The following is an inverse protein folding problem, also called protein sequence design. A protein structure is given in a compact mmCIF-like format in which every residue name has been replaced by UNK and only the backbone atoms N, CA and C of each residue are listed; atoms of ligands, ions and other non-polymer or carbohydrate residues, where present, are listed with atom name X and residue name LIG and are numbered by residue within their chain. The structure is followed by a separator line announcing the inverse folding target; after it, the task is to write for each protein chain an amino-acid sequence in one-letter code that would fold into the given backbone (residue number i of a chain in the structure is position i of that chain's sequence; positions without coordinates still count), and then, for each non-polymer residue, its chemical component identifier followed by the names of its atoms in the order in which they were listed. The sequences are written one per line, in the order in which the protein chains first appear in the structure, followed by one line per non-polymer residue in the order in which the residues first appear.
data_IF_250754250245
#
_entry.id   IF_250754250245
#
_cell.length_a   1.000
_cell.length_b   1.000
_cell.length_c   1.000
_cell.angle_alpha   90.00
_cell.angle_beta   90.00
_cell.angle_gamma   90.00
#
_symmetry.space_group_name_H-M   'P 1'
#
loop_
_entity.id
_entity.type
_entity.pdbx_description
1 polymer ?
#
# COMPACT_ATOMS: atom_id res chain seq x y z
N UNK A 1 27.84 11.62 25.48
CA UNK A 1 27.70 11.12 24.29
C UNK A 1 28.91 10.62 23.93
N UNK A 2 28.72 9.03 23.49
CA UNK A 2 29.79 8.41 23.14
C UNK A 2 29.87 8.52 21.61
N UNK A 3 31.47 8.77 21.14
CA UNK A 3 32.06 9.23 19.96
C UNK A 3 33.25 8.25 19.31
N UNK A 4 33.13 7.75 18.07
CA UNK A 4 33.91 7.18 17.30
C UNK A 4 34.41 7.71 16.31
N UNK A 5 34.96 6.99 15.56
CA UNK A 5 35.91 7.78 13.93
C UNK A 5 35.55 6.71 12.91
N UNK A 6 35.51 7.03 11.96
CA UNK A 6 35.15 6.00 10.77
C UNK A 6 36.45 5.56 10.88
N UNK A 7 36.13 4.24 10.32
CA UNK A 7 37.54 2.90 10.36
C UNK A 7 37.47 2.90 8.87
N UNK A 8 36.30 2.72 8.30
CA UNK A 8 35.93 2.32 6.69
C UNK A 8 34.52 2.63 6.16
N UNK A 9 34.66 2.94 4.66
CA UNK A 9 33.36 3.19 3.81
C UNK A 9 33.39 2.16 2.40
N UNK A 10 32.50 1.60 2.46
CA UNK A 10 31.91 0.78 1.39
C UNK A 10 30.42 0.86 0.69
N UNK A 11 30.49 2.11 -0.34
CA UNK A 11 28.98 2.07 -0.57
C UNK A 11 28.22 2.85 0.58
N UNK A 12 27.08 2.11 0.62
CA UNK A 12 25.92 2.44 2.00
C UNK A 12 26.37 2.27 2.98
N UNK A 13 27.74 1.57 3.42
CA UNK A 13 28.31 0.86 4.83
C UNK A 13 29.40 1.37 5.09
N UNK A 14 29.38 1.95 6.69
CA UNK A 14 30.23 2.44 7.13
C UNK A 14 30.61 2.08 8.32
N UNK A 15 31.78 1.47 8.70
CA UNK A 15 32.64 1.07 10.13
C UNK A 15 32.75 2.46 10.39
N UNK A 16 32.69 2.00 12.07
CA UNK A 16 32.93 3.24 13.12
C UNK A 16 33.88 2.65 14.03
N UNK A 17 34.70 3.03 14.60
CA UNK A 17 35.99 2.46 15.61
C UNK A 17 35.66 3.25 16.67
N UNK A 18 35.15 2.46 18.07
CA UNK A 18 34.91 3.28 19.26
C UNK A 18 36.51 2.91 20.31
N UNK A 19 37.00 3.72 21.02
CA UNK A 19 37.81 3.43 22.27
C UNK A 19 37.78 2.13 22.96
N UNK A 20 39.06 1.93 23.30
CA UNK A 20 38.69 0.58 24.06
C UNK A 20 37.67 1.18 25.60
N UNK A 21 37.04 0.77 26.37
CA UNK A 21 35.80 0.98 27.47
C UNK A 21 35.24 1.62 27.22
N UNK A 22 35.04 2.34 26.12
CA UNK A 22 33.67 3.14 25.36
C UNK A 22 32.26 2.26 25.62
N UNK A 23 31.03 2.78 26.13
CA UNK A 23 29.93 2.37 26.01
C UNK A 23 29.69 2.04 23.86
N UNK A 24 29.80 0.84 23.33
CA UNK A 24 29.70 0.54 22.34
C UNK A 24 27.59 1.32 21.82
N UNK A 25 27.54 1.76 20.99
CA UNK A 25 26.39 2.41 20.50
C UNK A 25 24.99 0.48 20.55
N UNK A 26 24.24 0.61 20.84
CA UNK A 26 23.43 -0.47 20.48
C UNK A 26 22.86 -0.60 19.00
N UNK A 27 22.43 -1.62 18.71
CA UNK A 27 21.84 -1.97 17.53
C UNK A 27 20.29 -1.07 17.10
N UNK A 28 20.44 -0.57 15.71
CA UNK A 28 19.50 0.39 15.50
C UNK A 28 19.60 1.83 15.95
N UNK A 29 20.92 2.27 16.82
CA UNK A 29 20.84 3.34 17.39
C UNK A 29 21.31 4.13 16.08
N UNK A 30 20.83 5.55 15.91
CA UNK A 30 21.20 6.32 14.63
C UNK A 30 22.25 7.26 15.53
N UNK A 31 23.40 6.94 14.76
CA UNK A 31 24.92 7.91 14.28
C UNK A 31 25.14 8.92 13.57
N UNK A 32 25.56 9.80 14.17
CA UNK A 32 25.17 11.60 13.11
C UNK A 32 26.89 11.24 12.81
N UNK A 33 27.24 11.58 11.96
CA UNK A 33 28.35 12.30 11.06
C UNK A 33 28.20 13.45 10.57
N UNK A 34 29.27 14.36 10.63
CA UNK A 34 29.12 15.73 9.70
C UNK A 34 30.28 15.86 8.37
N UNK A 35 29.96 15.95 7.19
CA UNK A 35 30.86 16.26 6.35
C UNK A 35 31.59 17.04 6.17
N UNK A 36 32.78 17.37 5.95
CA UNK A 36 34.19 18.08 6.26
C UNK A 36 34.07 18.95 7.46
N UNK A 37 33.50 17.97 8.77
CA UNK A 37 33.21 19.17 9.91
C UNK A 37 31.97 20.20 9.80
N UNK A 38 31.42 20.07 8.91
CA UNK A 38 30.39 21.08 8.62
C UNK A 38 28.64 20.67 8.97
N UNK A 39 28.15 21.01 9.81
CA UNK A 39 27.37 20.81 10.84
C UNK A 39 25.80 20.94 9.94
N UNK A 40 26.09 21.63 9.04
CA UNK A 40 25.11 21.87 7.87
C UNK A 40 24.65 20.07 7.09
N UNK A 41 26.21 19.64 6.75
CA UNK A 41 25.97 18.27 6.05
C UNK A 41 26.12 16.93 7.11
N UNK A 42 24.95 17.02 7.71
CA UNK A 42 24.89 15.91 8.64
C UNK A 42 24.63 14.89 7.89
N UNK A 43 24.87 13.88 8.04
CA UNK A 43 24.88 12.31 7.62
C UNK A 43 24.02 11.40 8.99
N UNK A 44 23.14 10.59 8.46
CA UNK A 44 22.57 9.71 9.41
C UNK A 44 23.12 8.25 9.35
N UNK A 45 23.86 7.60 10.35
CA UNK A 45 23.99 6.52 10.33
C UNK A 45 23.67 5.50 11.09
N UNK A 46 23.11 4.58 10.40
CA UNK A 46 21.77 3.11 11.78
C UNK A 46 23.05 2.19 11.54
N UNK A 47 23.45 1.85 13.10
CA UNK A 47 24.10 0.75 13.48
C UNK A 47 23.04 -0.49 12.86
N UNK A 48 24.15 -2.06 12.45
CA UNK A 48 23.41 -3.19 12.09
C UNK A 48 24.26 -4.11 12.94
N UNK A 49 25.40 -3.77 13.13
CA UNK A 49 26.41 -4.87 13.34
C UNK A 49 27.28 -4.45 14.42
N UNK A 50 28.02 -5.05 15.67
CA UNK A 50 29.03 -5.32 15.88
C UNK A 50 29.91 -6.26 15.98
N UNK A 51 31.38 -5.92 15.21
CA UNK A 51 32.46 -6.75 14.59
C UNK A 51 33.24 -6.87 15.33
N UNK A 52 33.43 -6.43 16.67
CA UNK A 52 34.55 -6.84 17.72
C UNK A 52 35.07 -6.01 18.01
N UNK A 53 36.43 -5.53 18.49
CA UNK A 53 37.12 -4.79 18.76
C UNK A 53 36.06 -3.27 18.59
N UNK A 54 35.81 -2.66 18.73
CA UNK A 54 35.10 -1.55 19.32
C UNK A 54 34.47 -1.29 17.85
N UNK A 55 34.58 -2.23 16.65
CA UNK A 55 34.30 -1.45 15.32
C UNK A 55 32.72 -1.69 15.27
N UNK A 56 31.96 -1.03 14.82
CA UNK A 56 30.11 -0.85 14.38
C UNK A 56 30.23 -0.66 13.57
N UNK A 57 29.74 -1.65 12.49
CA UNK A 57 28.88 -1.74 10.94
C UNK A 57 27.51 -0.81 10.98
N UNK A 58 27.82 0.09 9.93
CA UNK A 58 26.37 0.86 10.33
C UNK A 58 25.85 0.28 8.48
N UNK A 59 24.95 1.33 8.49
CA UNK A 59 24.30 1.79 7.31
C UNK A 59 23.84 2.88 6.79
N UNK A 60 24.16 3.93 5.94
CA UNK A 60 24.02 5.28 5.57
C UNK A 60 22.73 5.48 5.31
N UNK A 61 22.07 6.09 5.38
CA UNK A 61 20.43 7.04 5.23
C UNK A 61 20.20 8.01 4.17
N UNK A 62 22.00 8.63 3.69
CA UNK A 62 21.90 9.70 2.99
C UNK A 62 23.66 9.16 1.96
N UNK A 63 23.70 9.56 1.39
CA UNK A 63 24.80 9.20 0.38
C UNK A 63 26.36 9.62 1.00
N UNK A 64 27.05 8.44 0.93
CA UNK A 64 28.65 8.46 1.80
C UNK A 64 29.44 9.06 0.93
N UNK A 65 29.23 9.58 -0.19
CA UNK A 65 30.19 10.64 -0.85
C UNK A 65 30.42 11.49 -0.11
N UNK A 66 32.52 11.50 -0.14
CA UNK A 66 32.98 12.62 0.63
C UNK A 66 33.10 12.60 2.23
N UNK A 67 32.51 10.94 2.39
CA UNK A 67 33.14 10.74 4.10
C UNK A 67 34.55 10.22 3.54
N UNK A 68 35.42 10.66 5.08
CA UNK A 68 36.99 9.90 4.81
C UNK A 68 37.08 9.22 6.14
N UNK A 69 38.07 8.38 6.40
CA UNK A 69 38.47 7.64 7.23
C UNK A 69 39.19 8.99 8.21
N UNK A 70 38.63 8.98 9.78
CA UNK A 70 38.70 9.40 10.97
C UNK A 70 37.71 10.70 11.01
N UNK A 71 37.09 11.03 10.41
CA UNK A 71 35.65 11.45 10.85
C UNK A 71 35.57 11.15 11.87
N UNK A 72 34.94 12.25 12.89
CA UNK A 72 34.29 12.00 13.79
C UNK A 72 32.55 11.70 13.97
N UNK A 73 32.02 10.59 14.81
CA UNK A 73 31.02 9.86 14.35
C UNK A 73 30.40 10.38 16.08
N UNK A 74 29.27 10.72 16.13
CA UNK A 74 28.34 10.86 17.19
C UNK A 74 27.00 10.21 17.96
N UNK A 75 27.49 8.97 18.89
CA UNK A 75 25.98 8.00 19.17
C UNK A 75 25.11 9.21 19.74
N UNK A 76 23.55 9.32 19.23
CA UNK A 76 22.44 9.54 19.82
C UNK A 76 21.96 9.39 20.83
N UNK A 77 22.58 7.65 21.44
CA UNK A 77 21.70 6.86 22.16
C UNK A 77 20.68 6.50 21.79
N UNK A 78 19.89 6.28 20.75
CA UNK A 78 18.35 6.60 20.34
C UNK A 78 18.21 6.22 19.35
N UNK A 79 17.39 5.02 19.07
CA UNK A 79 17.00 4.81 17.18
C UNK A 79 16.36 6.42 16.13
N UNK A 80 16.65 5.97 14.96
CA UNK A 80 15.99 7.02 14.27
C UNK A 80 14.53 7.28 14.47
N UNK A 81 14.09 8.53 14.91
CA UNK A 81 12.82 8.75 15.26
C UNK A 81 12.42 10.22 14.70
N UNK A 82 10.91 9.95 14.08
CA UNK A 82 10.44 10.31 13.54
C UNK A 82 9.21 11.51 13.91
N UNK A 83 8.68 12.62 13.46
CA UNK A 83 7.82 13.25 13.66
C UNK A 83 6.51 12.77 13.39
N UNK A 84 5.51 12.53 14.44
CA UNK A 84 4.27 12.04 14.90
C UNK A 84 2.95 12.87 15.14
N UNK A 85 2.01 12.70 14.64
CA UNK A 85 0.62 13.10 14.88
C UNK A 85 0.02 14.04 13.87
N UNK A 86 -1.04 15.23 14.21
CA UNK A 86 -1.87 15.87 13.70
C UNK A 86 -1.26 16.54 12.65
N UNK A 87 0.31 16.96 12.90
CA UNK A 87 0.96 17.97 12.38
C UNK A 87 1.55 17.64 10.89
N UNK A 88 1.77 15.91 11.12
CA UNK A 88 2.30 15.60 9.84
C UNK A 88 1.50 15.16 8.49
N UNK A 89 -0.06 15.41 8.76
CA UNK A 89 -0.74 15.49 7.81
C UNK A 89 -1.07 17.00 6.99
N UNK A 90 -0.80 16.62 5.38
CA UNK A 90 -0.80 17.22 4.42
C UNK A 90 0.68 17.70 4.44
N UNK A 91 1.41 17.19 5.48
CA UNK A 91 3.20 17.41 4.78
C UNK A 91 3.79 15.97 4.04
N UNK A 92 4.86 16.34 3.53
CA UNK A 92 5.77 15.39 2.88
C UNK A 92 7.11 15.45 3.48
N UNK A 93 8.01 14.01 3.86
CA UNK A 93 8.62 14.31 4.57
C UNK A 93 10.16 12.86 3.77
N UNK A 94 11.08 12.76 4.30
CA UNK A 94 11.73 11.80 4.01
C UNK A 94 12.03 10.59 5.24
N UNK A 95 12.61 10.02 4.86
CA UNK A 95 13.22 8.59 5.75
C UNK A 95 13.55 9.13 7.33
N UNK A 96 14.07 10.26 7.64
CA UNK A 96 14.44 10.57 8.69
C UNK A 96 13.18 11.71 9.25
N UNK A 97 12.61 12.05 8.35
CA UNK A 97 11.18 12.91 9.44
C UNK A 97 11.71 14.50 8.70
N UNK A 98 12.55 14.49 8.05
CA UNK A 98 12.91 15.82 7.21
C UNK A 98 11.58 16.05 6.36
N UNK A 99 11.24 17.15 6.65
CA UNK A 99 10.55 18.15 5.51
C UNK A 99 11.09 18.07 3.87
N UNK A 100 10.51 17.83 2.53
CA UNK A 100 10.98 17.96 1.13
C UNK A 100 9.38 18.91 0.70
N UNK A 101 8.32 19.02 1.37
CA UNK A 101 7.44 19.82 0.37
C UNK A 101 7.85 21.58 0.66
N UNK A 102 8.84 22.22 0.92
CA UNK A 102 9.30 23.14 0.83
C UNK A 102 8.20 24.32 1.73
N UNK A 103 7.94 23.46 3.02
CA UNK A 103 7.39 24.47 3.98
C UNK A 103 8.27 24.08 5.37
N UNK A 104 7.71 25.21 6.08
CA UNK A 104 8.88 24.88 7.36
C UNK A 104 8.86 23.72 7.98
N UNK A 105 9.76 23.24 8.39
CA UNK A 105 10.10 22.20 9.23
C UNK A 105 9.84 21.91 10.28
N UNK A 106 9.46 20.87 10.83
CA UNK A 106 9.20 20.55 12.05
C UNK A 106 9.58 21.59 13.59
N UNK A 107 8.78 21.73 14.70
CA UNK A 107 9.39 22.40 15.57
C UNK A 107 10.48 21.36 16.06
N UNK A 108 10.98 21.63 17.31
CA UNK A 108 12.09 20.44 17.36
C UNK A 108 11.51 19.86 18.54
N UNK A 109 10.55 20.78 19.31
CA UNK A 109 10.03 19.99 20.51
C UNK A 109 8.51 19.39 20.01
N UNK A 110 8.37 18.87 18.66
CA UNK A 110 7.37 18.25 17.79
C UNK A 110 7.40 16.79 18.47
N UNK A 111 6.42 15.71 18.61
CA UNK A 111 6.31 14.74 19.21
C UNK A 111 6.92 14.19 18.24
N UNK A 112 7.86 12.81 18.48
CA UNK A 112 8.70 11.82 17.87
C UNK A 112 8.50 10.52 18.38
N UNK A 113 9.01 9.50 17.54
CA UNK A 113 8.64 8.19 17.90
C UNK A 113 9.47 7.49 17.34
N UNK A 114 10.33 6.51 18.14
CA UNK A 114 11.35 5.76 17.21
C UNK A 114 10.70 4.70 15.91
N UNK A 115 11.65 4.92 14.68
CA UNK A 115 10.99 3.54 13.61
C UNK A 115 11.00 2.43 13.98
N UNK A 116 12.01 1.88 14.89
CA UNK A 116 11.93 0.26 15.16
C UNK A 116 10.60 0.04 16.48
N UNK A 117 10.18 -0.46 16.10
CA UNK A 117 9.27 -1.01 17.36
C UNK A 117 8.83 -2.43 17.14
N UNK A 118 8.27 -2.97 18.21
CA UNK A 118 7.69 -4.00 18.65
C UNK A 118 6.18 -3.99 17.88
N UNK A 119 5.83 -5.28 17.35
CA UNK A 119 4.78 -5.62 17.34
C UNK A 119 3.39 -5.06 17.85
N UNK A 120 2.43 -5.03 18.16
CA UNK A 120 1.63 -5.25 18.99
C UNK A 120 1.37 -6.67 19.97
N UNK A 121 1.04 -6.54 21.09
CA UNK A 121 1.61 -7.47 22.10
C UNK A 121 0.25 -8.35 22.04
N UNK A 122 -0.34 -9.63 22.05
CA UNK A 122 -1.17 -10.31 21.77
C UNK A 122 -2.66 -9.96 22.52
N UNK A 123 -2.64 -9.76 23.56
CA UNK A 123 -3.68 -8.65 24.64
C UNK A 123 -4.05 -7.84 23.90
N UNK A 124 -3.30 -7.04 23.15
CA UNK A 124 -3.54 -5.76 22.63
C UNK A 124 -4.66 -5.70 21.40
N UNK A 125 -4.41 -7.02 20.65
CA UNK A 125 -5.03 -7.10 19.31
C UNK A 125 -6.85 -6.97 19.53
N UNK A 126 -7.26 -6.53 18.73
CA UNK A 126 -8.67 -6.59 18.31
C UNK A 126 -8.68 -8.31 17.82
N UNK A 127 -9.83 -9.11 18.79
CA UNK A 127 -10.79 -10.19 18.12
C UNK A 127 -11.59 -10.24 17.28
N UNK A 128 -12.15 -8.55 16.71
CA UNK A 128 -13.23 -8.51 15.80
C UNK A 128 -12.74 -8.45 14.41
N UNK A 129 -13.63 -9.32 13.48
CA UNK A 129 -13.46 -9.34 12.06
C UNK A 129 -14.47 -7.78 11.40
N UNK A 130 -13.86 -7.15 11.30
CA UNK A 130 -14.85 -6.16 10.44
C UNK A 130 -14.32 -5.97 8.85
N UNK A 131 -15.02 -5.57 8.00
CA UNK A 131 -14.90 -5.27 6.45
C UNK A 131 -14.62 -3.11 6.91
N UNK A 132 -14.15 -2.99 5.94
CA UNK A 132 -13.13 -2.07 5.21
C UNK A 132 -14.17 -1.30 4.57
N UNK A 133 -14.99 -0.95 4.42
CA UNK A 133 -16.09 -0.48 3.40
C UNK A 133 -15.36 0.64 2.94
N UNK A 134 -15.40 0.26 1.34
CA UNK A 134 -14.37 1.54 0.20
C UNK A 134 -15.51 1.97 -0.32
N UNK A 135 -16.86 1.66 -0.34
CA UNK A 135 -17.90 2.35 -1.37
C UNK A 135 -17.44 1.89 -2.88
N UNK A 136 -16.68 1.17 -3.32
CA UNK A 136 -16.12 0.48 -4.25
C UNK A 136 -16.61 -0.67 -4.83
N UNK A 137 -18.14 -1.04 -5.84
CA UNK A 137 -18.66 -2.08 -6.02
C UNK A 137 -17.58 -3.00 -5.63
N UNK A 138 -16.70 -3.43 -6.76
CA UNK A 138 -15.95 -4.64 -7.33
C UNK A 138 -14.96 -5.17 -6.10
N UNK A 139 -14.77 -3.95 -5.06
CA UNK A 139 -13.81 -4.35 -4.02
C UNK A 139 -14.27 -4.87 -2.98
N UNK A 140 -15.95 -4.18 -2.39
CA UNK A 140 -16.33 -4.54 -1.44
C UNK A 140 -17.13 -6.01 -1.64
N UNK A 141 -17.88 -5.89 -2.90
CA UNK A 141 -18.81 -7.17 -3.19
C UNK A 141 -17.65 -8.45 -3.50
N UNK A 142 -16.58 -8.47 -4.23
CA UNK A 142 -16.23 -9.68 -4.36
C UNK A 142 -14.96 -9.77 -3.84
N UNK A 143 -13.81 -8.58 -3.80
CA UNK A 143 -12.44 -8.73 -1.98
C UNK A 143 -12.63 -8.10 -1.32
N UNK A 144 -13.32 -8.14 -0.59
CA UNK A 144 -13.91 -6.76 0.27
C UNK A 144 -12.25 -6.97 1.67
N UNK A 145 -12.31 -5.50 1.90
CA UNK A 145 -10.85 -5.60 2.73
C UNK A 145 -11.12 -5.60 4.36
N UNK A 146 -10.55 -6.63 4.70
CA UNK A 146 -10.31 -6.38 6.34
C UNK A 146 -10.26 -5.51 6.79
N UNK A 147 -10.88 -4.84 7.83
CA UNK A 147 -9.79 -3.79 8.98
C UNK A 147 -8.65 -4.04 9.73
N UNK A 148 -7.76 -3.49 9.59
CA UNK A 148 -6.33 -4.13 10.18
C UNK A 148 -5.93 -5.24 9.06
N UNK A 149 -6.44 -5.28 8.06
CA UNK A 149 -5.78 -6.34 7.10
C UNK A 149 -4.62 -6.09 6.16
N UNK A 150 -4.40 -6.88 5.42
CA UNK A 150 -3.25 -6.46 4.47
C UNK A 150 -3.53 -6.85 2.98
N UNK A 151 -3.55 -5.76 2.52
CA UNK A 151 -4.37 -5.78 0.90
C UNK A 151 -3.05 -5.64 0.13
N UNK A 152 -2.95 -6.72 -0.76
CA UNK A 152 -2.25 -6.66 -2.05
C UNK A 152 -2.56 -6.12 -3.50
N UNK A 153 -1.89 -5.24 -3.80
CA UNK A 153 -2.18 -4.36 -4.77
C UNK A 153 -1.48 -4.70 -6.15
N UNK A 154 -1.74 -5.37 -7.14
CA UNK A 154 -1.11 -5.84 -8.29
C UNK A 154 -1.74 -5.33 -9.87
N UNK A 155 -0.94 -4.77 -10.53
CA UNK A 155 -1.24 -4.02 -11.83
C UNK A 155 -0.23 -3.61 -12.53
N UNK A 156 -0.14 -3.47 -13.62
CA UNK A 156 1.01 -3.03 -14.80
C UNK A 156 1.06 -2.02 -14.49
N UNK A 157 1.50 -1.23 -15.61
CA UNK A 157 1.89 0.19 -15.73
C UNK A 157 0.44 0.90 -16.50
N UNK A 158 -0.73 2.09 -16.14
CA UNK A 158 -1.46 2.57 -16.85
C UNK A 158 -2.74 1.98 -16.20
N UNK A 159 -2.64 1.07 -15.47
CA UNK A 159 -4.26 0.40 -15.56
C UNK A 159 -4.70 0.69 -14.10
N UNK A 160 -4.62 2.31 -14.02
CA UNK A 160 -5.40 2.74 -12.70
C UNK A 160 -4.82 2.78 -11.30
N UNK A 161 -3.76 2.47 -11.42
CA UNK A 161 -3.50 2.37 -9.81
C UNK A 161 -3.16 3.18 -9.01
N UNK A 162 -2.83 4.29 -9.62
CA UNK A 162 -2.80 5.63 -8.56
C UNK A 162 -4.37 6.39 -8.34
N UNK A 163 -5.00 6.32 -9.30
CA UNK A 163 -6.33 6.81 -9.36
C UNK A 163 -7.14 5.64 -8.54
N UNK A 164 -6.99 4.53 -8.16
CA UNK A 164 -7.51 3.56 -7.31
C UNK A 164 -7.16 4.00 -5.74
N UNK A 165 -5.82 4.09 -5.46
CA UNK A 165 -5.27 4.74 -4.38
C UNK A 165 -5.66 5.70 -3.89
N UNK A 166 -6.00 7.28 -4.47
CA UNK A 166 -6.36 8.23 -4.41
C UNK A 166 -8.35 8.02 -3.66
N UNK A 167 -8.87 7.48 -5.02
CA UNK A 167 -10.24 7.30 -4.35
C UNK A 167 -10.71 6.76 -3.15
N UNK A 168 -9.53 5.69 -2.96
CA UNK A 168 -9.57 4.81 -1.52
C UNK A 168 -9.32 5.90 -0.37
N UNK A 169 -7.96 6.99 -0.41
CA UNK A 169 -8.02 8.03 0.32
C UNK A 169 -8.86 8.65 0.69
N UNK A 170 -9.90 9.26 -0.75
CA UNK A 170 -11.02 10.38 -0.71
C UNK A 170 -11.98 9.53 0.24
N UNK A 171 -12.25 8.45 -0.09
CA UNK A 171 -13.43 7.45 0.43
C UNK A 171 -13.28 7.47 1.90
N UNK A 172 -12.06 7.32 2.15
CA UNK A 172 -11.63 7.23 3.74
C UNK A 172 -11.89 8.59 4.46
N UNK A 173 -11.52 9.24 3.82
CA UNK A 173 -11.69 10.80 4.61
C UNK A 173 -12.84 11.50 4.49
N UNK A 174 -14.15 11.13 3.77
CA UNK A 174 -15.26 12.07 3.49
C UNK A 174 -16.10 10.73 4.08
N UNK A 175 -16.28 9.52 4.43
CA UNK A 175 -16.71 8.86 4.17
C UNK A 175 -16.63 8.72 6.09
N UNK A 176 -15.49 7.90 5.95
CA UNK A 176 -14.97 7.70 7.89
C UNK A 176 -14.46 8.25 8.54
N UNK A 177 -13.95 9.89 8.27
CA UNK A 177 -13.10 10.81 8.68
C UNK A 177 -11.88 10.39 8.67
N UNK A 178 -11.27 9.02 8.07
CA UNK A 178 -10.17 8.16 8.66
C UNK A 178 -8.67 9.22 7.93
N UNK A 179 -7.61 9.08 8.56
CA UNK A 179 -6.53 9.25 8.26
C UNK A 179 -5.64 8.20 7.34
N UNK A 180 -4.68 9.01 5.91
CA UNK A 180 -3.93 7.86 5.55
C UNK A 180 -2.61 8.42 5.75
N UNK A 181 -1.88 7.34 5.28
CA UNK A 181 -0.26 7.55 5.37
C UNK A 181 0.18 7.08 3.45
N UNK A 182 1.04 7.60 3.28
CA UNK A 182 0.98 7.10 1.83
C UNK A 182 3.12 6.98 2.03
N UNK A 183 3.34 6.17 1.45
CA UNK A 183 4.67 6.16 1.74
C UNK A 183 5.46 5.37 0.55
N UNK A 184 6.08 6.39 -0.26
CA UNK A 184 6.63 5.71 -1.63
C UNK A 184 8.21 5.18 -1.64
N UNK A 185 8.26 3.85 -1.65
CA UNK A 185 9.44 3.19 -1.34
C UNK A 185 10.22 2.42 -2.69
N UNK A 186 11.33 3.35 -3.22
CA UNK A 186 11.79 2.93 -4.16
C UNK A 186 11.43 3.60 -5.43
N UNK A 187 10.06 4.21 -5.65
CA UNK A 187 9.78 4.60 -6.86
C UNK A 187 10.02 5.95 -7.30
N UNK A 188 9.51 6.51 -8.98
CA UNK A 188 10.37 7.34 -9.63
C UNK A 188 9.76 8.55 -8.20
N UNK A 189 10.84 9.55 -8.57
CA UNK A 189 10.73 10.60 -7.87
C UNK A 189 9.51 11.89 -8.05
N UNK A 190 9.51 11.68 -9.83
CA UNK A 190 8.62 12.56 -10.77
C UNK A 190 7.28 11.82 -10.07
N UNK A 191 6.61 10.25 -10.40
CA UNK A 191 5.79 9.77 -9.77
C UNK A 191 4.97 10.65 -8.26
N UNK A 192 6.13 10.56 -7.27
CA UNK A 192 5.62 10.97 -6.33
C UNK A 192 5.78 12.21 -6.08
N UNK A 193 6.03 13.14 -6.83
CA UNK A 193 5.45 14.57 -6.85
C UNK A 193 4.31 14.71 -7.80
N UNK A 194 4.01 14.40 -8.81
CA UNK A 194 2.92 13.80 -9.23
C UNK A 194 1.90 13.43 -8.73
N UNK A 195 1.78 12.69 -7.91
CA UNK A 195 0.88 12.45 -6.87
C UNK A 195 0.44 13.62 -5.79
N UNK A 196 1.35 14.08 -5.04
CA UNK A 196 1.30 14.90 -4.26
C UNK A 196 0.48 16.32 -4.79
N UNK A 197 1.05 16.42 -6.11
CA UNK A 197 -0.26 17.75 -6.71
C UNK A 197 -1.53 17.24 -6.88
N UNK A 198 -1.79 16.13 -7.18
CA UNK A 198 -3.40 15.47 -7.50
C UNK A 198 -4.29 15.24 -6.26
N UNK A 199 -3.15 14.83 -5.37
CA UNK A 199 -4.10 14.80 -4.05
C UNK A 199 -3.96 16.25 -3.38
N UNK A 200 -3.10 17.44 -3.78
CA UNK A 200 -3.68 18.57 -3.18
C UNK A 200 -4.88 19.21 -3.97
N UNK A 201 -4.66 18.89 -5.49
CA UNK A 201 -6.13 19.63 -6.27
C UNK A 201 -7.27 19.09 -6.01
N UNK A 202 -7.34 17.65 -5.46
CA UNK A 202 -8.79 17.00 -5.27
C UNK A 202 -8.95 17.39 -4.19
N UNK A 203 -7.89 18.14 -2.88
CA UNK A 203 -8.47 18.09 -1.84
C UNK A 203 -8.24 17.09 -0.51
N UNK A 204 -7.67 15.86 -0.99
CA UNK A 204 -7.73 15.03 0.19
C UNK A 204 -5.98 14.71 0.81
N UNK A 205 -5.34 16.02 -0.17
CA UNK A 205 -3.95 15.93 1.10
C UNK A 205 -4.08 16.26 2.41
N UNK A 206 -5.07 17.21 2.73
CA UNK A 206 -5.18 17.77 4.51
C UNK A 206 -5.22 16.44 5.34
N UNK A 207 -5.65 15.41 5.30
CA UNK A 207 -5.75 13.91 5.70
C UNK A 207 -5.00 13.24 5.62
N UNK A 208 -3.90 13.09 4.44
CA UNK A 208 -2.81 12.30 4.11
C UNK A 208 -1.71 12.38 4.65
N UNK A 209 -0.64 12.02 5.69
CA UNK A 209 0.93 11.95 5.48
C UNK A 209 1.77 11.58 4.43
N UNK A 210 2.53 12.18 3.93
CA UNK A 210 2.90 11.16 3.00
C UNK A 210 4.69 11.07 3.49
N UNK A 211 5.32 10.24 3.29
CA UNK A 211 6.79 9.89 3.30
C UNK A 211 7.33 9.32 2.18
N UNK A 212 8.45 9.70 1.28
CA UNK A 212 9.20 9.08 0.54
C UNK A 212 10.84 9.01 0.59
N UNK A 213 10.89 7.78 0.03
CA UNK A 213 12.41 6.98 0.16
C UNK A 213 12.72 6.50 -1.52
N UNK A 214 12.46 7.61 -2.50
CA UNK A 214 12.49 7.48 -3.97
C UNK A 214 14.01 6.46 -4.12
N UNK A 215 13.87 5.80 -5.70
CA UNK A 215 15.13 5.01 -6.48
C UNK A 215 15.98 5.60 -6.08
N UNK A 216 16.17 7.36 -6.49
CA UNK A 216 17.96 7.90 -6.17
C UNK A 216 18.60 7.85 -5.11
N UNK A 217 17.68 7.46 -3.94
CA UNK A 217 17.99 7.04 -2.54
C UNK A 217 18.98 6.05 -2.60
N UNK A 218 19.66 6.46 -1.29
CA UNK A 218 20.55 5.47 -0.83
C UNK A 218 19.56 4.13 -0.39
N UNK A 219 20.06 2.67 -0.39
CA UNK A 219 19.57 1.37 0.29
C UNK A 219 18.95 1.62 1.46
N UNK A 220 19.66 2.02 1.96
CA UNK A 220 19.62 2.58 3.71
C UNK A 220 17.70 3.15 3.82
N UNK A 221 17.81 4.60 3.13
CA UNK A 221 16.60 4.79 2.99
C UNK A 221 15.28 4.39 2.44
N UNK A 222 15.70 3.72 1.57
CA UNK A 222 14.73 2.80 1.13
C UNK A 222 14.36 1.61 2.14
N UNK A 223 14.96 1.24 2.54
CA UNK A 223 14.63 0.36 3.44
C UNK A 223 13.86 0.49 4.65
N UNK A 224 14.27 2.02 5.27
CA UNK A 224 13.70 2.41 6.14
C UNK A 224 12.09 3.30 5.86
N UNK A 225 12.34 3.69 4.78
CA UNK A 225 10.84 4.65 5.01
C UNK A 225 9.87 4.13 4.96
N UNK A 226 9.69 2.91 4.80
CA UNK A 226 8.46 2.08 5.39
C UNK A 226 8.34 2.13 6.54
N UNK A 227 9.05 1.72 7.07
CA UNK A 227 9.05 1.69 8.85
C UNK A 227 8.71 3.43 9.13
N UNK A 228 8.98 4.22 8.68
CA UNK A 228 8.66 5.78 8.64
C UNK A 228 7.12 6.07 8.87
N UNK A 229 6.79 5.44 7.57
CA UNK A 229 5.46 5.68 7.60
C UNK A 229 4.25 4.78 8.45
N UNK A 230 4.96 3.63 8.81
CA UNK A 230 4.15 2.98 9.55
C UNK A 230 4.27 3.40 10.98
N UNK A 231 5.70 3.98 11.29
CA UNK A 231 5.59 4.57 12.78
C UNK A 231 4.44 5.54 13.00
N UNK A 232 4.15 6.55 11.94
CA UNK A 232 2.95 7.27 11.58
C UNK A 232 1.91 7.16 11.90
N UNK A 233 1.07 6.08 11.07
CA UNK A 233 -0.05 4.69 11.17
C UNK A 233 -0.02 4.57 12.93
N UNK A 234 0.66 4.61 13.10
CA UNK A 234 0.88 3.44 14.43
C UNK A 234 0.52 4.61 15.61
N UNK A 235 0.73 5.85 15.61
CA UNK A 235 0.49 6.81 16.55
C UNK A 235 -0.56 7.02 16.11
N UNK A 236 -1.44 7.51 15.09
CA UNK A 236 -2.50 7.75 15.06
C UNK A 236 -3.55 6.52 15.39
N UNK A 237 -3.64 5.26 15.18
CA UNK A 237 -3.58 3.90 15.81
C UNK A 237 -3.82 4.00 17.49
N UNK A 238 -2.78 3.68 18.01
CA UNK A 238 -2.44 3.68 19.23
C UNK A 238 -2.92 4.88 20.47
N UNK A 239 -2.25 6.04 19.86
CA UNK A 239 -2.61 7.55 20.56
C UNK A 239 -3.48 8.02 20.40
N UNK A 240 -3.97 8.22 19.16
CA UNK A 240 -5.18 8.39 18.57
C UNK A 240 -7.00 7.84 18.77
N UNK A 241 -6.38 6.53 18.57
CA UNK A 241 -7.66 5.99 18.48
C UNK A 241 -7.99 5.75 17.40
N UNK A 242 -7.69 5.65 15.96
CA UNK A 242 -8.05 6.42 14.81
C UNK A 242 -8.02 4.95 13.74
N UNK A 243 -8.80 4.39 13.26
CA UNK A 243 -8.85 3.79 11.72
C UNK A 243 -7.86 4.36 10.91
N UNK A 244 -6.29 3.81 10.32
CA UNK A 244 -5.99 4.50 9.34
C UNK A 244 -5.44 3.57 8.33
N UNK A 245 -5.18 4.15 6.99
CA UNK A 245 -4.88 3.14 5.85
C UNK A 245 -3.77 3.26 5.43
N UNK A 246 -2.86 2.83 5.46
CA UNK A 246 -1.27 2.81 5.19
C UNK A 246 -1.77 2.44 4.09
N UNK A 247 -0.56 3.33 2.69
CA UNK A 247 -0.07 2.79 1.97
C UNK A 247 1.65 2.72 1.41
N UNK A 248 1.70 1.56 1.03
CA UNK A 248 3.31 1.23 1.11
C UNK A 248 3.66 1.01 -0.91
N UNK A 249 3.84 1.74 -1.47
CA UNK A 249 4.39 1.88 -2.51
C UNK A 249 5.51 2.21 -3.48
N UNK A 250 6.58 0.38 -3.30
CA UNK A 250 6.06 -0.68 -3.36
C UNK A 250 6.59 -1.53 -2.76
N UNK A 251 6.60 -2.59 -1.90
CA UNK A 251 6.87 -3.30 -0.73
C UNK A 251 7.96 -4.14 -1.51
N UNK A 252 8.32 -4.19 -2.83
CA UNK A 252 8.88 -5.21 -3.26
C UNK A 252 10.49 -4.10 -3.39
N UNK A 253 10.31 -2.71 -3.30
CA UNK A 253 11.66 -1.99 -3.23
C UNK A 253 12.28 -2.33 -1.50
N UNK A 254 11.27 -2.26 -0.73
CA UNK A 254 11.89 -2.68 0.63
C UNK A 254 12.78 -3.54 0.87
N UNK A 255 12.08 -4.81 0.28
CA UNK A 255 13.15 -6.07 0.32
C UNK A 255 14.45 -5.81 -0.47
N UNK A 256 13.78 -5.42 -2.06
CA UNK A 256 15.15 -5.39 -2.93
C UNK A 256 16.36 -4.64 -2.21
N UNK A 257 15.78 -3.21 -1.74
CA UNK A 257 17.17 -2.46 -0.46
C UNK A 257 17.73 -3.37 0.74
N UNK A 258 16.72 -4.39 1.42
CA UNK A 258 17.53 -5.29 2.02
C UNK A 258 18.78 -6.14 1.38
N UNK A 259 18.17 -6.69 0.27
CA UNK A 259 19.39 -7.34 -1.06
C UNK A 259 20.88 -6.57 -0.76
N UNK A 260 20.77 -5.26 -1.48
CA UNK A 260 21.66 -4.53 -1.63
C UNK A 260 22.67 -4.49 -0.85
N UNK A 261 22.52 -4.48 0.55
CA UNK A 261 23.23 -4.30 1.90
C UNK A 261 23.73 -5.59 2.31
N UNK A 262 23.14 -6.95 1.95
CA UNK A 262 23.09 -7.67 2.60
C UNK A 262 24.55 -8.39 2.87
N UNK A 263 25.06 -8.23 1.57
CA UNK A 263 26.06 -8.72 1.35
C UNK A 263 27.36 -8.23 2.12
N UNK A 264 27.36 -6.76 1.95
CA UNK A 264 28.29 -5.53 2.65
C UNK A 264 28.42 -6.39 4.36
N UNK A 265 26.98 -6.49 4.56
CA UNK A 265 26.68 -6.75 6.33
C UNK A 265 27.37 -8.05 6.42
N UNK A 266 28.21 -8.89 5.91
CA UNK A 266 28.96 -9.63 5.75
C UNK A 266 27.92 -11.18 5.44
N UNK A 267 26.79 -10.84 5.43
CA UNK A 267 25.97 -12.01 4.90
C UNK A 267 25.72 -12.82 3.91
N UNK A 268 25.74 -14.63 3.61
CA UNK A 268 26.22 -14.91 2.51
C UNK A 268 24.70 -14.98 2.09
N UNK A 269 24.52 -14.94 0.50
CA UNK A 269 23.06 -14.72 -0.21
C UNK A 269 22.20 -16.09 0.07
N UNK A 270 21.00 -16.10 0.12
CA UNK A 270 19.84 -16.89 -0.13
C UNK A 270 19.85 -17.38 -1.27
N UNK A 271 18.29 -17.96 -1.57
CA UNK A 271 18.07 -18.07 -2.63
C UNK A 271 17.78 -16.79 -4.11
N UNK A 272 17.98 -17.02 -4.91
CA UNK A 272 17.95 -15.42 -6.22
C UNK A 272 18.33 -14.75 -6.05
N UNK A 273 19.64 -14.90 -4.81
CA UNK A 273 20.86 -13.33 -4.61
C UNK A 273 19.78 -12.60 -3.49
N UNK A 274 18.90 -13.42 -2.37
CA UNK A 274 18.21 -12.36 -1.67
C UNK A 274 19.17 -12.29 -0.41
N UNK A 275 18.71 -11.71 0.60
CA UNK A 275 19.24 -11.72 2.09
C UNK A 275 18.69 -12.62 2.90
N UNK A 276 18.99 -13.75 3.75
CA UNK A 276 18.86 -14.43 4.66
C UNK A 276 17.78 -14.74 5.65
N UNK A 277 17.62 -13.02 5.71
CA UNK A 277 16.65 -12.56 6.76
C UNK A 277 15.66 -12.34 6.03
N UNK A 278 15.19 -12.21 4.48
CA UNK A 278 14.38 -11.96 4.20
C UNK A 278 12.89 -11.77 4.75
N UNK A 279 12.41 -13.25 5.13
CA UNK A 279 11.50 -13.24 5.70
C UNK A 279 10.71 -12.47 7.18
N UNK A 280 12.56 -12.45 7.73
CA UNK A 280 12.01 -11.95 9.11
C UNK A 280 11.98 -10.49 9.09
N UNK A 281 12.73 -9.46 8.19
CA UNK A 281 12.30 -8.51 7.95
C UNK A 281 11.09 -7.88 7.76
N UNK A 282 10.77 -8.59 6.73
CA UNK A 282 9.34 -8.63 6.21
C UNK A 282 8.13 -8.94 7.29
N UNK A 283 8.37 -9.86 8.32
CA UNK A 283 7.78 -10.47 9.25
C UNK A 283 7.63 -8.92 10.18
N UNK A 284 8.75 -8.34 10.85
CA UNK A 284 8.82 -7.71 11.49
C UNK A 284 8.14 -6.31 11.17
N UNK A 285 8.17 -6.03 9.71
CA UNK A 285 7.18 -4.82 9.02
C UNK A 285 5.78 -5.15 9.19
N UNK A 286 5.18 -6.55 8.76
CA UNK A 286 3.79 -6.87 8.06
C UNK A 286 3.32 -7.37 9.78
N UNK A 287 3.38 -7.83 10.83
CA UNK A 287 3.05 -7.82 12.17
C UNK A 287 2.50 -6.71 12.99
N UNK A 288 3.31 -5.47 12.75
CA UNK A 288 2.76 -4.31 13.13
C UNK A 288 1.94 -3.77 12.33
N UNK A 289 1.35 -4.62 11.29
CA UNK A 289 0.10 -4.00 10.28
C UNK A 289 -0.69 -4.73 11.04
N UNK A 290 -1.62 -4.09 11.91
CA UNK A 290 -2.96 -4.70 12.17
C UNK A 290 -4.10 -4.00 12.92
N UNK A 291 -4.98 -4.52 13.34
CA UNK A 291 -6.30 -3.56 14.60
C UNK A 291 -5.97 -3.79 15.77
N UNK A 292 -5.42 -3.24 16.84
CA UNK A 292 -5.79 -3.39 18.05
C UNK A 292 -7.06 -3.01 18.73
N UNK A 293 -7.14 -2.77 20.05
CA UNK A 293 -8.57 -2.53 20.70
C UNK A 293 -8.65 -1.03 20.63
N UNK A 294 -7.49 -0.10 20.15
CA UNK A 294 -7.88 1.09 20.12
C UNK A 294 -8.12 1.57 18.90
N UNK A 295 -7.77 1.29 17.82
CA UNK A 295 -7.46 1.70 16.55
C UNK A 295 -7.38 0.34 15.57
N UNK A 296 -7.37 1.19 13.88
CA UNK A 296 -6.20 -0.15 12.98
C UNK A 296 -5.63 0.62 12.16
N UNK A 297 -4.97 -0.52 12.02
CA UNK A 297 -4.01 0.19 10.53
C UNK A 297 -3.72 -0.97 9.32
N UNK A 298 -4.91 -0.70 8.50
CA UNK A 298 -5.35 -1.28 7.06
C UNK A 298 -4.04 -0.73 6.32
N UNK A 299 -3.37 -1.91 5.24
CA UNK A 299 -2.28 -1.36 4.60
C UNK A 299 -2.86 -1.95 2.89
N UNK A 300 -2.42 -0.99 2.54
CA UNK A 300 -2.41 -1.16 0.66
C UNK A 300 -1.01 -1.21 0.08
N UNK A 301 -0.51 -2.47 -0.10
CA UNK A 301 0.87 -2.72 -0.65
C UNK A 301 1.01 -3.09 -2.09
N UNK A 302 1.70 -2.18 -3.00
CA UNK A 302 1.53 -2.51 -4.35
C UNK A 302 2.87 -3.28 -3.98
N UNK A 303 2.39 -4.51 -5.02
CA UNK A 303 3.78 -5.50 -5.16
C UNK A 303 4.15 -5.94 -6.71
N UNK A 304 5.14 -5.50 -6.86
CA UNK A 304 5.93 -5.75 -8.03
C UNK A 304 6.12 -7.16 -8.40
N UNK A 305 6.00 -8.22 -9.01
CA UNK A 305 6.40 -9.07 -9.30
C UNK A 305 7.41 -9.38 -10.30
N UNK A 306 9.03 -9.35 -10.31
CA UNK A 306 9.65 -9.36 -11.58
C UNK A 306 9.96 -10.88 -12.28
N UNK A 307 9.53 -10.44 -13.60
CA UNK A 307 9.36 -11.05 -14.86
C UNK A 307 7.98 -12.16 -14.42
N UNK A 308 6.78 -11.53 -13.86
CA UNK A 308 5.53 -12.03 -13.46
C UNK A 308 5.75 -13.35 -12.79
N UNK A 309 7.06 -13.71 -12.20
CA UNK A 309 7.31 -14.96 -11.72
C UNK A 309 6.81 -14.91 -10.16
N UNK A 310 5.99 -15.34 -9.76
CA UNK A 310 5.03 -15.68 -8.65
C UNK A 310 6.38 -16.29 -7.37
N UNK A 311 6.68 -17.38 -8.13
CA UNK A 311 7.45 -17.86 -7.34
C UNK A 311 9.08 -17.38 -6.78
N UNK A 312 9.60 -16.12 -7.24
CA UNK A 312 10.43 -15.69 -6.65
C UNK A 312 10.41 -14.70 -5.31
N UNK A 313 10.95 -15.60 -4.32
CA UNK A 313 11.56 -14.89 -2.88
C UNK A 313 10.64 -13.74 -2.34
N UNK A 314 11.02 -12.64 -2.45
CA UNK A 314 10.34 -11.65 -2.49
C UNK A 314 8.97 -11.24 -2.31
N UNK A 315 8.07 -11.39 -3.45
CA UNK A 315 6.93 -11.57 -3.62
C UNK A 315 6.38 -12.63 -3.30
N UNK A 316 6.82 -13.75 -3.19
CA UNK A 316 6.16 -15.17 -2.17
C UNK A 316 5.88 -15.11 -0.78
N UNK A 317 7.24 -14.44 -0.10
CA UNK A 317 7.24 -13.94 0.84
C UNK A 317 6.23 -12.53 1.44
N UNK A 318 6.29 -11.87 0.24
CA UNK A 318 4.77 -10.91 0.81
C UNK A 318 3.36 -11.68 0.73
N UNK A 319 3.33 -12.52 -0.28
CA UNK A 319 1.52 -13.14 -0.24
C UNK A 319 1.76 -14.13 0.99
N UNK A 320 2.68 -14.35 1.49
CA UNK A 320 2.19 -14.91 2.90
C UNK A 320 1.31 -14.41 4.23
N UNK A 321 1.55 -12.81 3.81
CA UNK A 321 1.27 -11.65 4.77
C UNK A 321 -0.44 -11.40 4.31
N UNK A 322 -0.73 -11.57 3.07
CA UNK A 322 -1.46 -10.93 2.64
C UNK A 322 -2.80 -11.46 3.53
N UNK A 323 -4.48 -10.38 3.12
CA UNK A 323 -5.58 -10.91 3.70
C UNK A 323 -6.29 -10.82 2.58
N UNK A 324 -6.24 -10.20 1.31
CA UNK A 324 -6.29 -9.96 0.35
C UNK A 324 -6.04 -9.90 -1.06
N UNK A 325 -6.23 -9.71 -1.94
CA UNK A 325 -5.82 -9.11 -3.49
C UNK A 325 -6.32 -8.42 -4.30
N UNK A 326 -6.36 -7.39 -4.52
CA UNK A 326 -6.93 -6.33 -5.94
C UNK A 326 -5.82 -6.75 -7.22
N UNK A 327 -6.12 -7.08 -8.14
CA UNK A 327 -5.62 -7.63 -9.20
C UNK A 327 -6.19 -6.41 -10.28
N UNK A 328 -5.20 -5.58 -10.72
CA UNK A 328 -6.11 -4.65 -11.89
C UNK A 328 -5.36 -4.97 -13.50
N UNK A 329 -6.06 -5.26 -13.90
CA UNK A 329 -6.35 -5.88 -15.67
C UNK A 329 -6.33 -4.96 -16.76
N UNK A 330 -5.12 -4.95 -17.52
CA UNK A 330 -4.88 -4.40 -18.68
C UNK A 330 -6.13 -4.60 -19.36
N UNK A 331 -6.49 -5.78 -19.74
CA UNK A 331 -7.41 -6.00 -20.64
C UNK A 331 -8.89 -5.32 -20.47
N UNK A 332 -9.31 -4.76 -19.00
CA UNK A 332 -10.42 -4.23 -18.59
C UNK A 332 -10.29 -2.98 -18.96
N UNK A 333 -9.46 -2.29 -19.31
CA UNK A 333 -8.65 -1.51 -19.81
C UNK A 333 -9.08 -0.40 -21.16
N UNK A 334 -8.71 -1.75 -21.86
CA UNK A 334 -9.18 -1.71 -23.28
C UNK A 334 -10.68 -1.53 -23.77
N UNK A 335 -11.36 -1.98 -22.77
CA UNK A 335 -12.74 -2.52 -22.27
C UNK A 335 -13.38 -1.40 -21.93
N UNK A 336 -12.59 -0.19 -22.03
CA UNK A 336 -13.35 1.11 -20.70
C UNK A 336 -13.89 0.98 -19.20
N UNK A 337 -13.45 -0.26 -19.22
CA UNK A 337 -13.88 -0.65 -17.54
C UNK A 337 -13.26 -0.37 -16.28
N UNK A 338 -13.71 0.99 -15.68
CA UNK A 338 -12.81 0.99 -14.61
C UNK A 338 -13.61 1.50 -13.18
N UNK A 339 -13.04 0.56 -12.02
CA UNK A 339 -11.60 0.41 -12.24
C UNK A 339 -11.29 -0.53 -12.67
N UNK A 340 -10.11 -1.18 -12.72
CA UNK A 340 -9.84 -2.14 -14.15
C UNK A 340 -9.19 -3.68 -12.92
N UNK A 341 -10.29 -3.96 -12.03
CA UNK A 341 -9.90 -4.50 -10.98
C UNK A 341 -10.67 -6.23 -11.57
N UNK A 342 -9.77 -6.87 -11.66
CA UNK A 342 -10.35 -8.39 -12.26
C UNK A 342 -11.25 -9.32 -11.10
N UNK A 343 -12.04 -9.15 -11.30
CA UNK A 343 -13.11 -9.96 -10.41
C UNK A 343 -12.84 -11.19 -10.29
N UNK A 344 -12.27 -11.99 -11.34
CA UNK A 344 -12.22 -13.51 -10.80
C UNK A 344 -10.17 -13.62 -10.49
N UNK A 345 -9.57 -12.58 -10.53
CA UNK A 345 -8.40 -13.03 -10.16
C UNK A 345 -8.22 -12.33 -8.54
N UNK A 346 -8.99 -11.44 -8.28
CA UNK A 346 -9.13 -10.58 -6.68
C UNK A 346 -9.54 -11.50 -5.94
N UNK A 347 -9.08 -11.68 -4.89
CA UNK A 347 -9.73 -12.34 -3.42
C UNK A 347 -9.45 -12.22 -2.36
N UNK A 348 -10.11 -12.15 -1.12
CA UNK A 348 -10.62 -11.73 -0.04
C UNK A 348 -10.51 -13.11 1.45
N UNK A 349 -9.67 -13.08 2.00
CA UNK A 349 -10.26 -13.78 3.23
C UNK A 349 -11.46 -13.51 4.11
N UNK A 350 -11.65 -12.49 3.83
CA UNK A 350 -12.87 -11.41 4.89
C UNK A 350 -14.09 -12.06 4.02
N UNK A 351 -14.21 -12.35 2.53
CA UNK A 351 -15.21 -13.11 2.00
C UNK A 351 -15.94 -14.43 2.41
N UNK A 352 -16.53 -14.46 3.60
CA UNK A 352 -16.81 -15.65 4.57
C UNK A 352 -17.98 -15.14 4.97
N UNK A 353 -19.09 -16.28 5.04
CA UNK A 353 -20.64 -15.76 5.83
C UNK A 353 -20.66 -15.47 7.09
N UNK A 354 -19.03 -16.15 8.15
CA UNK A 354 -18.61 -15.33 8.98
C UNK A 354 -18.53 -13.75 9.17
N UNK A 355 -18.22 -13.13 8.27
CA UNK A 355 -17.84 -11.93 8.21
C UNK A 355 -18.22 -10.59 7.29
N UNK A 356 -18.78 -11.54 6.01
CA UNK A 356 -19.83 -10.07 5.25
C UNK A 356 -21.22 -10.96 5.30
N UNK A 357 -21.31 -11.92 6.26
CA UNK A 357 -23.07 -12.23 6.26
C UNK A 357 -23.32 -13.24 4.80
N UNK A 358 -24.33 -14.26 5.40
CA UNK A 358 -24.91 -15.14 4.50
C UNK A 358 -24.68 -14.56 3.00
N UNK A 359 -26.37 -13.45 2.59
CA UNK A 359 -26.65 -13.27 1.51
C UNK A 359 -25.62 -12.60 0.47
N UNK A 360 -24.31 -11.95 1.56
CA UNK A 360 -23.39 -11.25 0.61
C UNK A 360 -22.48 -12.11 0.06
N UNK A 361 -22.33 -12.94 0.43
CA UNK A 361 -21.53 -14.24 0.14
C UNK A 361 -22.38 -14.93 -0.59
N UNK A 362 -23.66 -15.50 -0.70
CA UNK A 362 -23.72 -16.13 -1.92
C UNK A 362 -23.97 -15.28 -3.06
N UNK A 363 -23.99 -13.79 -3.34
CA UNK A 363 -24.56 -12.98 -4.14
C UNK A 363 -23.16 -12.93 -4.80
N UNK A 364 -21.68 -12.78 -3.96
CA UNK A 364 -20.93 -12.48 -4.51
C UNK A 364 -20.40 -13.84 -4.92
N UNK A 365 -20.12 -15.15 -4.28
CA UNK A 365 -20.41 -16.21 -5.06
C UNK A 365 -21.06 -16.51 -6.71
N UNK A 366 -22.24 -16.20 -6.67
CA UNK A 366 -22.92 -16.43 -7.75
C UNK A 366 -22.79 -15.58 -8.97
N UNK A 367 -22.08 -14.31 -8.48
CA UNK A 367 -21.20 -13.38 -9.35
C UNK A 367 -20.65 -14.11 -10.09
N UNK A 368 -19.49 -14.76 -9.30
CA UNK A 368 -18.15 -15.11 -9.72
C UNK A 368 -18.20 -16.46 -10.78
N UNK A 369 -19.59 -17.08 -10.32
CA UNK A 369 -20.42 -18.12 -10.63
C UNK A 369 -20.20 -18.38 -12.41
N UNK A 370 -21.51 -16.97 -12.31
CA UNK A 370 -21.66 -16.31 -13.79
C UNK A 370 -20.65 -15.57 -14.84
N UNK A 371 -19.64 -14.82 -14.11
CA UNK A 371 -18.35 -14.30 -14.79
C UNK A 371 -17.61 -15.51 -14.76
N UNK A 372 -17.38 -16.64 -13.88
CA UNK A 372 -16.52 -17.50 -14.59
C UNK A 372 -17.20 -18.44 -16.03
N UNK A 373 -18.11 -18.65 -15.95
CA UNK A 373 -19.27 -19.49 -16.77
C UNK A 373 -19.30 -18.96 -18.26
N UNK A 374 -19.00 -17.29 -18.32
CA UNK A 374 -19.32 -16.13 -19.29
C UNK A 374 -17.55 -16.56 -20.05
N UNK A 375 -16.67 -16.27 -19.03
CA UNK A 375 -15.33 -16.28 -19.99
C UNK A 375 -15.01 -18.03 -20.52
N UNK A 376 -15.79 -18.83 -20.30
CA UNK A 376 -15.63 -20.15 -20.64
C UNK A 376 -16.28 -19.90 -22.32
N UNK A 377 -17.87 -19.10 -21.64
CA UNK A 377 -17.96 -18.79 -23.30
C UNK A 377 -17.55 -18.32 -24.26
N UNK A 378 -16.87 -17.11 -24.15
CA UNK A 378 -16.66 -16.36 -24.62
C UNK A 378 -15.69 -17.15 -25.97
N UNK A 379 -14.68 -17.68 -25.38
CA UNK A 379 -14.38 -18.76 -26.79
C UNK A 379 -14.92 -19.40 -28.00
N UNK A 380 -16.34 -20.04 -27.26
CA UNK A 380 -17.47 -20.45 -28.28
C UNK A 380 -18.77 -19.69 -28.96
N UNK A 381 -18.62 -18.07 -28.52
CA UNK A 381 -18.92 -16.79 -29.03
C UNK A 381 -18.25 -16.30 -30.33
N UNK A 382 -16.79 -16.42 -29.22
CA UNK A 382 -15.73 -15.88 -30.41
C UNK A 382 -15.34 -16.61 -31.77
N UNK A 383 -15.83 -17.90 -32.09
CA UNK A 383 -15.81 -18.89 -32.80
C UNK A 383 -17.08 -19.38 -33.81
N UNK A 384 -18.49 -19.47 -33.19
CA UNK A 384 -18.96 -19.86 -33.60
C UNK A 384 -20.37 -19.03 -33.67
N UNK A 385 -20.40 -17.53 -32.79
CA UNK A 385 -21.39 -16.84 -33.14
C UNK A 385 -22.04 -16.98 -31.43
N UNK A 386 -22.83 -16.10 -31.30
CA UNK A 386 -23.82 -15.92 -30.07
C UNK A 386 -24.97 -16.77 -30.37
N UNK A 387 -25.41 -17.27 -31.71
CA UNK A 387 -26.84 -18.02 -32.26
C UNK A 387 -26.55 -19.63 -31.68
N UNK A 388 -25.25 -20.24 -31.53
CA UNK A 388 -25.06 -21.25 -31.40
C UNK A 388 -25.27 -21.42 -29.55
N UNK A 389 -25.59 -20.58 -28.89
CA UNK A 389 -25.53 -20.82 -27.43
C UNK A 389 -26.97 -21.33 -27.57
N UNK A 390 -26.98 -22.36 -25.95
CA UNK A 390 -28.80 -22.76 -25.64
C UNK A 390 -29.55 -21.27 -25.00
N UNK A 391 -30.61 -21.42 -24.97
CA UNK A 391 -31.33 -19.58 -24.43
C UNK A 391 -30.85 -19.57 -23.10
N UNK A 392 -30.75 -20.87 -22.18
CA UNK A 392 -30.04 -20.76 -20.59
C UNK A 392 -28.39 -19.96 -21.03
N UNK A 393 -28.11 -20.18 -21.83
CA UNK A 393 -26.42 -19.49 -21.92
C UNK A 393 -26.38 -18.23 -22.58
N UNK A 394 -27.78 -18.20 -23.42
CA UNK A 394 -27.92 -16.72 -23.95
C UNK A 394 -27.94 -15.82 -22.86
N UNK A 395 -28.84 -16.20 -21.99
CA UNK A 395 -29.38 -15.28 -20.45
C UNK A 395 -28.50 -14.90 -19.47
N UNK A 396 -27.32 -16.30 -19.59
CA UNK A 396 -26.00 -15.89 -18.30
C UNK A 396 -24.75 -15.04 -19.17
N UNK A 397 -24.80 -15.34 -20.49
CA UNK A 397 -24.24 -14.36 -21.08
C UNK A 397 -24.34 -12.99 -20.92
N UNK A 398 -26.03 -12.36 -20.86
CA UNK A 398 -26.30 -10.97 -21.14
C UNK A 398 -26.41 -10.48 -19.65
N UNK A 399 -26.71 -11.77 -18.57
CA UNK A 399 -26.15 -11.26 -17.13
C UNK A 399 -25.11 -10.94 -16.82
N UNK A 400 -24.00 -11.73 -17.50
CA UNK A 400 -22.61 -11.72 -17.25
C UNK A 400 -21.96 -10.31 -17.61
N UNK A 401 -22.56 -9.73 -18.83
CA UNK A 401 -22.23 -8.52 -19.35
C UNK A 401 -23.02 -7.14 -18.86
N UNK A 402 -23.67 -7.55 -18.16
CA UNK A 402 -24.62 -6.65 -16.80
C UNK A 402 -23.89 -6.11 -16.03
N UNK A 403 -23.38 -7.55 -15.54
CA UNK A 403 -22.62 -7.76 -14.13
C UNK A 403 -21.49 -6.84 -14.40
N UNK A 404 -20.52 -7.38 -15.55
CA UNK A 404 -19.30 -6.95 -15.83
C UNK A 404 -18.87 -5.01 -15.82
N UNK A 405 -20.37 -4.49 -16.42
CA UNK A 405 -20.63 -2.91 -16.62
C UNK A 405 -20.46 -2.40 -15.15
N UNK A 406 -21.80 -3.39 -14.80
CA UNK A 406 -22.20 -2.81 -13.48
C UNK A 406 -20.97 -3.02 -12.16
N UNK A 407 -19.97 -3.65 -12.45
CA UNK A 407 -18.73 -3.59 -11.73
C UNK A 407 -18.03 -2.57 -12.21
N UNK A 408 -18.17 -1.50 -12.98
CA UNK A 408 -17.76 -0.78 -13.27
C UNK A 408 -18.45 0.98 -12.29
N UNK A 409 -17.53 1.69 -12.16
CA UNK A 409 -17.88 3.04 -11.17
C UNK A 409 -17.28 4.33 -11.36
N UNK A 410 -17.60 5.24 -11.98
CA UNK A 410 -17.00 6.66 -11.87
C UNK A 410 -16.40 6.91 -10.34
N UNK A 411 -15.07 7.77 -10.21
CA UNK A 411 -14.73 8.17 -9.26
C UNK A 411 -14.47 9.43 -8.62
N UNK A 412 -14.49 9.83 -7.75
CA UNK A 412 -15.07 11.44 -7.38
C UNK A 412 -13.73 11.94 -8.01
N UNK A 413 -12.40 11.72 -7.59
CA UNK A 413 -11.22 11.55 -8.03
C UNK A 413 -10.57 11.82 -9.13
N UNK A 414 -11.83 11.25 -10.15
CA UNK A 414 -11.59 11.61 -11.68
C UNK A 414 -12.24 12.13 -12.17
N UNK A 415 -13.55 12.89 -11.34
CA UNK A 415 -14.68 13.89 -11.83
C UNK A 415 -14.28 15.10 -12.74
N UNK A 416 -13.18 15.74 -12.45
CA UNK A 416 -12.52 16.84 -13.72
C UNK A 416 -11.88 16.49 -14.77
N UNK A 417 -11.23 14.64 -14.34
CA UNK A 417 -11.09 14.46 -16.20
C UNK A 417 -11.65 13.82 -16.82
N UNK A 418 -13.21 12.99 -16.21
CA UNK A 418 -14.00 12.39 -17.24
C UNK A 418 -15.34 13.66 -16.84
N UNK A 419 -15.40 14.46 -16.78
CA UNK A 419 -16.70 15.34 -16.71
C UNK A 419 -17.48 14.57 -15.68
N UNK A 420 -17.96 13.42 -15.27
CA UNK A 420 -18.81 12.42 -14.50
C UNK A 420 -18.62 12.52 -12.92
N UNK A 421 -19.62 12.50 -12.00
CA UNK A 421 -19.63 12.99 -10.93
C UNK A 421 -18.96 11.10 -10.70
N UNK A 422 -18.64 11.29 -9.33
CA UNK A 422 -18.36 10.02 -9.10
C UNK A 422 -18.96 9.71 -7.87
N UNK A 423 -19.50 8.12 -7.83
CA UNK A 423 -20.04 7.83 -6.45
C UNK A 423 -19.39 6.98 -5.68
N UNK A 424 -20.21 7.26 -4.32
CA UNK A 424 -19.83 5.90 -3.43
C UNK A 424 -20.73 5.45 -2.86
N UNK A 425 -20.88 3.44 -3.18
CA UNK A 425 -21.42 2.50 -3.02
C UNK A 425 -21.66 1.80 -1.74
N UNK A 426 -22.83 2.38 -1.00
CA UNK A 426 -22.47 1.35 0.41
C UNK A 426 -23.01 -0.07 -0.14
N UNK A 427 -22.29 -1.07 0.74
CA UNK A 427 -22.00 -2.32 0.72
C UNK A 427 -22.99 -2.86 0.39
N UNK A 428 -24.55 -2.53 1.15
CA UNK A 428 -25.84 -3.06 1.24
C UNK A 428 -26.39 -2.37 -0.29
N UNK A 429 -26.23 -1.59 -0.70
CA UNK A 429 -26.66 -0.92 -2.25
C UNK A 429 -26.14 -2.20 -3.29
N UNK A 430 -24.84 -2.12 -2.95
CA UNK A 430 -24.12 -3.09 -3.75
C UNK A 430 -24.54 -4.54 -4.34
N UNK A 431 -24.94 -5.35 -3.09
CA UNK A 431 -24.91 -6.61 -2.71
C UNK A 431 -26.67 -6.39 -3.02
N UNK A 432 -27.21 -5.79 -2.69
CA UNK A 432 -29.08 -5.46 -3.43
C UNK A 432 -28.85 -5.65 -4.96
N UNK A 433 -28.44 -4.84 -5.53
CA UNK A 433 -28.26 -4.75 -6.54
C UNK A 433 -27.84 -5.24 -7.60
N UNK A 434 -26.55 -6.11 -7.86
CA UNK A 434 -26.39 -7.33 -7.92
C UNK A 434 -27.24 -8.78 -7.62
N UNK A 435 -27.58 -8.74 -6.37
CA UNK A 435 -28.56 -9.60 -6.47
C UNK A 435 -29.79 -9.29 -7.41
N UNK A 436 -30.52 -8.42 -7.42
CA UNK A 436 -31.32 -7.96 -8.58
C UNK A 436 -31.09 -8.17 -9.98
N UNK A 437 -30.03 -8.32 -10.40
CA UNK A 437 -29.20 -8.18 -11.42
C UNK A 437 -29.19 -10.18 -11.86
N UNK A 438 -29.06 -10.76 -10.78
CA UNK A 438 -28.82 -12.08 -11.02
C UNK A 438 -30.14 -13.14 -11.06
N UNK A 439 -31.30 -12.32 -10.35
CA UNK A 439 -32.86 -12.84 -10.68
C UNK A 439 -33.17 -12.47 -11.43
N UNK A 440 -32.54 -11.63 -12.86
CA UNK A 440 -33.00 -10.93 -13.92
C UNK A 440 -33.77 -9.93 -13.97
N UNK A 441 -34.00 -9.08 -12.77
CA UNK A 441 -34.97 -7.78 -12.89
C UNK A 441 -34.92 -6.99 -13.63
N UNK A 442 -33.40 -6.75 -14.27
CA UNK A 442 -33.50 -5.49 -15.51
C UNK A 442 -32.71 -6.67 -16.45
N UNK A 443 -33.09 -7.64 -16.87
CA UNK A 443 -32.50 -8.50 -18.23
C UNK A 443 -33.35 -7.59 -19.46
N UNK A 444 -34.12 -6.97 -19.51
CA UNK A 444 -34.82 -5.97 -20.47
C UNK A 444 -34.69 -4.97 -20.87
N UNK A 445 -33.69 -4.24 -19.67
CA UNK A 445 -32.65 -2.65 -19.90
C UNK A 445 -30.93 -3.05 -20.74
N UNK A 446 -30.99 -2.06 -21.45
CA UNK A 446 -29.99 -1.97 -22.67
C UNK A 446 -28.29 -2.26 -21.20
N UNK A 447 -27.60 -3.03 -21.79
CA UNK A 447 -25.92 -4.07 -21.19
C UNK A 447 -25.21 -2.35 -21.16
N UNK A 448 -25.37 -1.49 -21.68
CA UNK A 448 -24.41 0.10 -21.39
C UNK A 448 -25.63 1.33 -20.37
N UNK A 449 -26.85 0.86 -20.06
CA UNK A 449 -27.05 1.53 -19.19
C UNK A 449 -25.98 0.62 -17.70
N UNK A 450 -26.25 -0.23 -17.59
CA UNK A 450 -25.18 -1.05 -16.21
C UNK A 450 -23.56 0.26 -16.42
N UNK A 451 -23.09 0.80 -17.56
CA UNK A 451 -22.01 1.25 -17.50
C UNK A 451 -21.45 2.28 -16.77
N UNK A 452 -20.31 2.39 -15.71
CA UNK A 452 -20.05 3.73 -14.71
C UNK A 452 -21.43 4.18 -14.11
N UNK A 453 -21.99 3.32 -13.50
CA UNK A 453 -23.46 3.92 -12.85
C UNK A 453 -22.83 3.71 -11.49
N UNK A 454 -23.10 4.41 -10.41
CA UNK A 454 -23.34 4.11 -8.69
C UNK A 454 -23.98 3.04 -8.12
N UNK A 455 -25.39 3.24 -7.48
CA UNK A 455 -26.64 2.55 -7.21
C UNK A 455 -27.32 1.75 -8.66
N UNK A 456 -28.06 0.67 -7.95
CA UNK A 456 -28.59 0.19 -9.44
C UNK A 456 -29.69 1.09 -9.61
N UNK A 457 -30.27 1.91 -9.03
CA UNK A 457 -31.38 2.71 -9.43
C UNK A 457 -30.67 3.93 -10.39
N UNK A 458 -29.46 4.33 -10.46
CA UNK A 458 -28.73 4.97 -11.96
C UNK A 458 -29.21 4.22 -12.91
N UNK A 459 -29.02 3.23 -12.99
CA UNK A 459 -28.97 2.12 -14.42
C UNK A 459 -30.46 2.12 -14.90
N UNK A 460 -31.73 2.25 -14.14
CA UNK A 460 -33.03 2.22 -14.51
C UNK A 460 -33.29 4.08 -14.92
N UNK A 461 -32.24 4.96 -14.57
CA UNK A 461 -32.60 6.47 -14.55
C UNK A 461 -32.01 6.79 -15.87
N UNK A 462 -30.85 5.85 -16.42
CA UNK A 462 -29.55 6.28 -17.54
C UNK A 462 -30.47 5.26 -18.48
N UNK A 463 -31.02 4.09 -18.15
CA UNK A 463 -31.91 3.51 -19.20
C UNK A 463 -32.97 4.56 -19.86
N UNK A 464 -34.28 4.68 -19.03
CA UNK A 464 -34.81 5.60 -19.26
C UNK A 464 -34.31 7.14 -20.55
N UNK A 465 -33.50 7.62 -19.89
CA UNK A 465 -32.54 8.68 -20.60
C UNK A 465 -32.02 8.20 -22.07
N UNK A 466 -31.78 6.77 -21.94
CA UNK A 466 -31.50 5.96 -23.41
C UNK A 466 -32.60 5.61 -24.52
N UNK A 467 -34.30 6.07 -24.05
CA UNK A 467 -35.49 5.93 -24.50
C UNK A 467 -35.76 4.56 -24.31
N UNK A 468 -35.40 3.78 -23.22
CA UNK A 468 -36.07 2.16 -22.70
C UNK A 468 -36.71 2.18 -21.71
#
# INVERSE_FOLDING_TARGET
MSSGKIAQVVGPVVDVAFDAGDKLPEINNALIVYKDGDKSKKIVLEVALELGDGIIRTIAMESTDGLTRGLEVFDTGRAISVPVGTETLGRVFNVLGDTIDLEEPFAEDAPREPIHKKAPAFDELSTSSEILETGIKVIDLLAPYLKGGKVGLFGGAGVGKTVLIQELIHNIAQEHGGISVFTGVGERTREGNDLYWEMKESGVIEKTAMVFGQMNEPPGARMRVALTGLTIAEYFRDVEGQDVLLFIDNIFRFTQAGSEVSALLGRMPSAVGYQPTLATEMGQLQERITSTKKGSVTSIQAIYVPADDYTDPAPATAFAHLDSTTNLERKLTQMGIYPAVDPLASSSRALAPEIVGQEHYDVATEVQRVLQRYRELQDIIAILGMDELSDEEKTLAGRARRIQFFLSQNFNVAEQSTGMPGSYVPVAETVRGFKEILEGKYDDLPEDAFRNVGPIEDVVEKAKKMNY
#
